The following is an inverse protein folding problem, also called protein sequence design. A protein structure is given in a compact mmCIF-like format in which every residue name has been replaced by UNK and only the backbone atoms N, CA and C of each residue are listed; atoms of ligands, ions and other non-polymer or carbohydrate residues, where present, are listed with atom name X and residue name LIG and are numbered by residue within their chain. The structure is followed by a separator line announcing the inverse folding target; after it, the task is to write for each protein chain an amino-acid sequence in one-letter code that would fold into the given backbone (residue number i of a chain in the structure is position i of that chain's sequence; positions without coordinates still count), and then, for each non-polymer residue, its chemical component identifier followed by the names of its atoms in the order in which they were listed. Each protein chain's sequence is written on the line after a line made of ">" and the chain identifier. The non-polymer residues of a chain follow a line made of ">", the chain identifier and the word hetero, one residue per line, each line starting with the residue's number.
data_IF_375002273361
#
_entry.id   IF_375002273361
#
_cell.length_a   1.000
_cell.length_b   1.000
_cell.length_c   1.000
_cell.angle_alpha   90.00
_cell.angle_beta   90.00
_cell.angle_gamma   90.00
#
_symmetry.space_group_name_H-M   'P 1'
#
loop_
_entity.id
_entity.type
_entity.pdbx_description
1 polymer ?
#
# COMPACT_ATOMS: atom_id res chain seq x y z
N UNK A 1 14.41 -8.80 -13.53
CA UNK A 1 13.39 -9.98 -14.67
C UNK A 1 13.16 -11.41 -14.57
N UNK A 2 12.25 -12.02 -14.54
CA UNK A 2 12.10 -13.70 -15.14
C UNK A 2 12.65 -13.84 -16.57
N UNK A 3 13.39 -14.76 -16.25
CA UNK A 3 14.12 -15.72 -17.74
C UNK A 3 12.97 -15.94 -18.71
N UNK A 4 13.32 -14.85 -19.98
CA UNK A 4 12.32 -14.80 -21.37
C UNK A 4 11.41 -14.40 -21.50
N UNK A 5 10.63 -13.17 -20.43
CA UNK A 5 9.75 -12.19 -20.23
C UNK A 5 10.55 -10.88 -20.08
N UNK A 6 9.88 -10.10 -20.73
CA UNK A 6 9.99 -8.48 -20.89
C UNK A 6 9.58 -8.03 -19.50
N UNK A 7 11.11 -7.32 -19.22
CA UNK A 7 11.18 -6.37 -17.85
C UNK A 7 9.74 -5.87 -17.54
N UNK A 8 9.48 -6.27 -16.10
CA UNK A 8 7.97 -5.36 -15.46
C UNK A 8 7.81 -3.97 -16.16
N UNK A 9 7.22 -2.87 -16.94
CA UNK A 9 7.35 -2.13 -17.51
C UNK A 9 6.35 -1.11 -16.03
N UNK A 10 6.95 -0.29 -15.43
CA UNK A 10 6.08 0.49 -14.35
C UNK A 10 4.88 1.24 -15.15
N UNK A 11 3.94 0.85 -14.67
CA UNK A 11 2.39 1.76 -15.30
C UNK A 11 1.37 2.23 -14.01
N UNK A 12 1.96 2.04 -12.37
CA UNK A 12 1.06 2.87 -11.58
C UNK A 12 0.77 4.05 -12.26
N UNK A 13 1.22 4.93 -12.11
CA UNK A 13 0.70 6.50 -12.78
C UNK A 13 -0.12 6.49 -13.71
N UNK A 14 0.31 5.77 -14.30
CA UNK A 14 -1.13 5.45 -15.64
C UNK A 14 -2.66 4.48 -15.20
N UNK A 15 -2.24 3.90 -14.02
CA UNK A 15 -3.57 2.96 -13.47
C UNK A 15 -4.27 4.24 -12.19
N UNK A 16 -2.97 4.89 -11.85
CA UNK A 16 -3.57 6.10 -10.68
C UNK A 16 -4.19 7.25 -11.71
N UNK A 17 -3.85 7.78 -12.52
CA UNK A 17 -4.36 8.85 -13.67
C UNK A 17 -5.86 8.00 -13.98
N UNK A 18 -5.89 6.64 -14.35
CA UNK A 18 -7.40 5.65 -14.86
C UNK A 18 -7.90 5.87 -13.44
N UNK A 19 -7.67 5.59 -12.38
CA UNK A 19 -8.77 5.92 -11.14
C UNK A 19 -9.06 7.09 -10.82
N UNK A 20 -8.21 7.98 -11.09
CA UNK A 20 -8.28 9.64 -10.53
C UNK A 20 -9.38 10.21 -11.02
N UNK A 21 -9.08 10.05 -12.67
CA UNK A 21 -9.59 11.18 -13.95
C UNK A 21 -11.02 9.80 -14.53
N UNK A 22 -11.18 8.97 -14.13
CA UNK A 22 -12.18 7.95 -14.93
C UNK A 22 -13.15 7.19 -13.72
N UNK A 23 -12.24 6.64 -12.89
CA UNK A 23 -13.33 5.26 -12.01
C UNK A 23 -14.05 6.46 -10.78
N UNK A 24 -12.88 6.95 -10.23
CA UNK A 24 -13.68 7.81 -9.36
C UNK A 24 -14.64 8.94 -9.49
N UNK A 25 -14.71 9.70 -10.25
CA UNK A 25 -15.70 10.63 -10.74
C UNK A 25 -16.80 9.89 -11.21
N UNK A 26 -16.78 8.84 -12.13
CA UNK A 26 -17.74 8.06 -12.26
C UNK A 26 -18.51 7.31 -11.38
N UNK A 27 -17.95 6.77 -10.12
CA UNK A 27 -18.55 5.85 -8.92
C UNK A 27 -19.33 6.77 -8.32
N UNK A 28 -18.43 8.07 -7.90
CA UNK A 28 -18.67 9.46 -7.24
C UNK A 28 -20.54 9.98 -7.95
N UNK A 29 -20.67 10.09 -9.26
CA UNK A 29 -21.59 10.23 -10.14
C UNK A 29 -22.55 9.09 -9.91
N UNK A 30 -22.33 8.33 -10.63
CA UNK A 30 -23.11 6.92 -10.16
C UNK A 30 -23.94 6.98 -8.88
N UNK A 31 -23.02 7.24 -7.74
CA UNK A 31 -23.88 6.87 -6.55
C UNK A 31 -24.11 7.73 -5.63
N UNK A 32 -23.83 9.06 -6.26
CA UNK A 32 -24.12 10.30 -5.77
C UNK A 32 -23.18 10.77 -4.50
N UNK A 33 -21.68 10.00 -4.46
CA UNK A 33 -21.09 9.92 -3.27
C UNK A 33 -20.19 11.18 -3.47
N UNK A 34 -19.97 11.84 -1.99
CA UNK A 34 -18.65 12.62 -2.04
C UNK A 34 -17.39 11.96 -1.59
N UNK A 35 -16.31 12.12 -1.94
CA UNK A 35 -15.33 10.99 -2.12
C UNK A 35 -14.15 12.09 -1.84
N UNK A 36 -14.25 12.67 -0.80
CA UNK A 36 -13.06 13.49 -0.11
C UNK A 36 -11.54 12.56 0.41
N UNK A 37 -10.22 13.30 0.22
CA UNK A 37 -8.87 12.64 0.21
C UNK A 37 -9.24 12.01 1.27
N UNK A 38 -10.20 12.16 2.60
CA UNK A 38 -9.76 11.56 4.00
C UNK A 38 -10.58 10.32 4.17
N UNK A 39 -11.61 10.19 3.09
CA UNK A 39 -12.83 9.05 2.89
C UNK A 39 -12.51 8.55 1.92
N UNK A 40 -11.14 8.56 1.05
CA UNK A 40 -10.96 7.92 -0.07
C UNK A 40 -10.08 6.94 0.49
N UNK A 41 -9.45 5.43 -0.27
CA UNK A 41 -8.67 4.57 0.55
C UNK A 41 -8.47 3.84 -0.73
N UNK A 42 -6.95 3.12 -1.37
CA UNK A 42 -6.50 2.41 -1.89
C UNK A 42 -6.19 1.69 -0.78
N UNK A 43 -6.53 -0.39 -1.68
CA UNK A 43 -5.84 -0.96 -0.65
C UNK A 43 -5.53 -2.13 -1.41
N UNK A 44 -4.56 -2.56 -1.85
CA UNK A 44 -3.66 -3.44 -1.99
C UNK A 44 -3.53 -5.18 -1.95
N UNK A 45 -2.78 -5.81 -2.57
CA UNK A 45 -1.97 -6.87 -1.81
C UNK A 45 -0.75 -7.24 -3.04
N UNK A 46 0.53 -7.80 -2.26
CA UNK A 46 1.93 -8.19 -2.77
C UNK A 46 2.16 -6.86 -4.02
N UNK A 47 1.92 -6.85 -5.02
CA UNK A 47 2.42 -5.76 -6.00
C UNK A 47 1.46 -4.65 -6.05
N UNK A 48 0.02 -4.87 -5.71
CA UNK A 48 -1.23 -4.21 -5.69
C UNK A 48 -0.92 -3.31 -4.34
N UNK A 49 -0.07 -4.02 -3.31
CA UNK A 49 -0.20 -3.17 -2.00
C UNK A 49 1.28 -2.19 -2.09
N UNK A 50 1.96 -2.60 -3.03
CA UNK A 50 3.16 -1.51 -2.86
C UNK A 50 2.33 -0.47 -3.85
N UNK A 51 1.70 -0.60 -4.73
CA UNK A 51 0.92 0.76 -6.05
C UNK A 51 -0.29 1.38 -5.32
N UNK A 52 -0.95 0.93 -3.70
CA UNK A 52 -1.67 1.37 -2.96
C UNK A 52 -0.75 2.51 -2.31
N UNK A 53 0.18 1.98 -1.44
CA UNK A 53 1.11 3.16 -0.46
C UNK A 53 1.65 4.01 -1.84
N UNK A 54 1.89 3.64 -2.65
CA UNK A 54 2.62 4.25 -3.63
C UNK A 54 1.59 5.63 -4.03
N UNK A 55 0.31 4.93 -4.85
CA UNK A 55 -0.57 6.01 -4.90
C UNK A 55 -0.94 6.87 -4.21
N UNK A 56 -1.02 6.63 -2.45
CA UNK A 56 -1.47 7.77 -1.35
C UNK A 56 -0.44 8.37 -1.53
N UNK A 57 0.69 8.11 -1.75
CA UNK A 57 1.82 8.98 -1.14
C UNK A 57 2.16 10.05 -2.52
N UNK A 58 1.93 9.55 -3.54
CA UNK A 58 2.19 10.72 -4.54
C UNK A 58 0.87 11.37 -5.03
N UNK A 59 -0.13 11.17 -4.71
CA UNK A 59 -1.81 11.95 -4.55
C UNK A 59 -2.80 11.76 -3.56
N UNK A 60 -1.22 12.43 -2.60
CA UNK A 60 -2.54 12.69 -1.36
C UNK A 60 -3.59 13.54 -1.32
N UNK A 61 -3.88 14.23 -2.62
CA UNK A 61 -5.44 15.08 -2.62
C UNK A 61 -6.34 13.71 -3.19
N UNK A 62 -6.29 12.98 -3.04
CA UNK A 62 -6.69 12.25 -4.13
C UNK A 62 -7.37 10.81 -3.00
N UNK A 63 -6.02 10.52 -1.89
CA UNK A 63 -6.37 9.04 -1.38
C UNK A 63 -5.69 9.54 0.01
N UNK A 64 -6.40 9.72 1.15
CA UNK A 64 -5.75 10.35 2.44
C UNK A 64 -5.81 8.87 3.21
N UNK A 65 -6.16 7.76 2.66
CA UNK A 65 -5.84 6.30 3.40
C UNK A 65 -5.49 4.90 2.54
N UNK A 66 -4.12 4.45 2.69
CA UNK A 66 -4.18 2.95 2.19
C UNK A 66 -3.80 1.93 2.98
N UNK A 67 -4.06 1.28 2.22
CA UNK A 67 -3.41 -0.48 2.91
C UNK A 67 -2.66 -1.05 2.48
N UNK A 68 -1.56 -1.45 2.07
CA UNK A 68 -0.05 -2.55 2.24
C UNK A 68 -0.42 -3.47 2.21
N UNK A 69 -1.23 -4.91 2.24
CA UNK A 69 -1.05 -6.12 2.45
C UNK A 69 0.14 -6.93 1.90
N UNK A 70 0.70 -7.46 2.52
CA UNK A 70 2.33 -8.35 2.11
C UNK A 70 2.52 -7.14 0.61
N UNK A 71 2.53 -6.23 1.20
CA UNK A 71 3.47 -5.29 0.14
C UNK A 71 4.88 -5.71 -0.46
N UNK A 72 4.72 -5.33 -1.67
CA UNK A 72 6.47 -6.11 -2.40
C UNK A 72 7.06 -4.84 -2.03
N UNK A 73 7.38 -4.45 -0.80
CA UNK A 73 8.63 -2.88 -0.46
C UNK A 73 9.35 -3.58 -0.19
N UNK A 74 10.20 -4.80 -0.73
CA UNK A 74 11.45 -4.91 -1.23
C UNK A 74 11.75 -4.76 -2.76
N UNK A 75 10.80 -3.72 -3.38
CA UNK A 75 11.22 -3.29 -4.68
C UNK A 75 11.99 -2.47 -5.14
N UNK A 76 13.14 -2.39 -5.86
CA UNK A 76 14.27 -1.64 -5.90
C UNK A 76 13.88 -0.43 -6.07
N UNK A 77 14.29 0.86 -5.02
CA UNK A 77 13.95 2.07 -4.96
C UNK A 77 12.74 2.78 -4.64
N UNK A 78 12.35 1.76 -3.60
CA UNK A 78 11.00 2.00 -2.85
C UNK A 78 11.36 3.17 -1.51
N UNK A 79 12.91 2.55 -0.81
CA UNK A 79 13.12 3.22 0.25
C UNK A 79 13.57 4.47 0.00
N UNK A 80 14.38 4.72 -0.98
CA UNK A 80 14.94 5.94 -1.50
C UNK A 80 13.95 7.09 -1.75
N UNK A 81 12.82 6.39 -2.54
CA UNK A 81 11.62 7.03 -3.34
C UNK A 81 10.78 7.47 -1.96
N UNK A 82 10.88 6.77 -0.99
CA UNK A 82 9.57 6.79 -0.11
C UNK A 82 10.46 8.34 1.00
N UNK A 83 11.94 8.12 1.15
CA UNK A 83 12.45 9.05 2.13
C UNK A 83 12.33 10.47 1.31
N UNK A 84 11.79 10.67 0.14
CA UNK A 84 11.52 11.56 -0.48
C UNK A 84 10.29 12.18 -0.77
N UNK A 85 9.34 11.42 -0.16
CA UNK A 85 7.62 11.24 -0.83
C UNK A 85 7.21 11.15 0.84
N UNK A 86 7.32 11.76 1.61
CA UNK A 86 6.88 11.56 3.24
C UNK A 86 5.48 11.36 3.26
N UNK A 87 4.85 10.72 4.09
CA UNK A 87 3.13 10.88 4.66
C UNK A 87 2.72 12.21 4.25
N UNK A 88 1.54 12.87 3.88
CA UNK A 88 1.01 14.07 4.09
C UNK A 88 0.32 13.80 5.54
N UNK A 89 0.36 14.74 5.96
CA UNK A 89 -0.42 15.42 6.99
C UNK A 89 -2.34 14.67 7.42
N UNK A 90 -3.14 14.24 8.20
CA UNK A 90 -4.25 13.25 8.00
C UNK A 90 -4.13 12.17 6.78
N UNK A 91 -3.19 11.72 6.23
CA UNK A 91 -3.24 10.50 5.92
C UNK A 91 -3.50 9.25 6.75
N UNK A 92 -4.00 8.14 6.60
CA UNK A 92 -3.52 6.70 7.56
C UNK A 92 -3.65 6.05 6.63
N UNK A 93 -2.63 4.53 6.94
CA UNK A 93 -1.96 3.79 6.26
C UNK A 93 -1.41 2.73 7.51
N UNK A 94 -2.24 1.74 6.94
CA UNK A 94 -1.94 0.07 6.96
C UNK A 94 -0.58 -0.77 6.38
N UNK A 95 -0.09 -1.05 6.96
CA UNK A 95 0.58 -2.44 6.71
C UNK A 95 0.17 -3.60 7.00
N UNK A 96 0.93 -4.73 6.71
CA UNK A 96 0.54 -6.28 7.20
C UNK A 96 1.23 -7.40 6.31
N UNK A 97 1.98 -7.81 7.16
CA UNK A 97 3.19 -8.69 6.21
C UNK A 97 2.91 -10.56 7.26
N UNK A 98 3.05 -11.78 6.28
CA UNK A 98 2.92 -12.33 7.04
C UNK A 98 4.30 -12.86 7.60
N UNK A 99 4.51 -13.53 8.85
CA UNK A 99 5.68 -13.83 9.67
C UNK A 99 6.83 -14.71 8.87
N UNK A 100 6.41 -15.70 8.25
CA UNK A 100 7.11 -16.22 7.32
C UNK A 100 7.67 -16.23 5.91
N UNK A 101 7.34 -14.45 5.49
CA UNK A 101 7.49 -14.23 4.06
C UNK A 101 8.79 -13.46 3.79
N UNK A 102 9.52 -13.36 5.53
CA UNK A 102 11.08 -12.92 5.15
C UNK A 102 11.87 -13.90 5.54
N UNK A 103 11.19 -14.98 5.34
CA UNK A 103 12.12 -16.76 4.78
C UNK A 103 12.33 -17.16 3.64
N UNK A 104 11.79 -15.82 2.69
CA UNK A 104 11.73 -16.62 1.36
C UNK A 104 13.10 -16.78 1.07
N UNK A 105 13.54 -18.08 -0.10
CA UNK A 105 15.01 -18.30 -0.59
C UNK A 105 15.30 -17.52 -1.21
N UNK A 106 14.59 -16.90 -2.01
CA UNK A 106 14.82 -15.78 -3.25
C UNK A 106 15.23 -14.16 -1.74
N UNK A 107 16.41 -14.23 -1.86
CA UNK A 107 17.50 -13.31 -1.04
C UNK A 107 17.00 -11.59 -1.58
N UNK A 108 16.11 -11.64 -2.48
CA UNK A 108 15.55 -10.06 -2.65
C UNK A 108 14.49 -10.00 -1.98
N UNK A 109 12.89 -11.07 -1.97
CA UNK A 109 12.27 -11.18 -1.60
C UNK A 109 12.38 -11.21 0.01
N UNK A 110 13.27 -11.91 0.65
CA UNK A 110 13.60 -12.27 1.99
C UNK A 110 13.54 -10.55 2.98
N UNK A 111 14.11 -9.47 1.88
CA UNK A 111 14.00 -8.13 2.84
C UNK A 111 12.60 -7.49 2.86
N UNK A 112 11.72 -8.56 2.29
CA UNK A 112 10.37 -7.59 2.86
C UNK A 112 10.21 -7.11 4.39
N UNK A 113 10.60 -8.11 5.14
CA UNK A 113 9.93 -7.93 6.03
C UNK A 113 11.03 -6.59 7.36
N UNK A 114 12.06 -6.21 6.56
CA UNK A 114 13.39 -5.12 6.83
C UNK A 114 12.55 -3.91 6.18
N UNK A 115 11.91 -3.99 4.60
CA UNK A 115 11.44 -2.73 3.95
C UNK A 115 10.03 -2.77 4.47
N UNK A 116 9.29 -3.71 4.90
CA UNK A 116 7.87 -3.13 5.90
C UNK A 116 8.03 -2.64 6.98
N UNK A 117 9.12 -3.12 8.49
CA UNK A 117 9.34 -2.22 9.23
C UNK A 117 9.63 -0.97 8.75
N UNK A 118 10.66 -0.61 8.49
CA UNK A 118 11.23 0.66 7.83
C UNK A 118 9.81 1.91 7.50
N UNK A 119 9.41 1.40 6.28
CA UNK A 119 8.06 1.62 5.59
C UNK A 119 7.22 2.24 6.96
N UNK A 120 6.91 0.98 8.00
CA UNK A 120 5.95 1.39 8.96
C UNK A 120 6.80 2.32 9.80
N UNK A 121 8.02 2.38 10.02
CA UNK A 121 8.60 3.47 10.94
C UNK A 121 8.49 5.32 10.23
N UNK A 122 8.55 4.95 9.28
CA UNK A 122 8.57 6.50 8.66
C UNK A 122 6.99 7.10 8.36
N UNK A 123 6.47 6.01 8.19
CA UNK A 123 4.69 6.23 8.53
C UNK A 123 4.49 6.99 10.02
N UNK A 124 5.08 5.85 10.89
CA UNK A 124 4.39 6.43 12.34
C UNK A 124 5.36 8.31 12.82
N UNK A 125 6.71 8.19 12.19
CA UNK A 125 7.13 9.27 11.93
C UNK A 125 6.13 10.70 11.70
N UNK A 126 5.53 10.00 10.79
CA UNK A 126 5.44 11.37 9.99
C UNK A 126 3.44 11.52 10.62
N UNK A 127 2.91 10.19 10.90
CA UNK A 127 1.60 10.56 11.02
C UNK A 127 1.29 10.37 12.12
N UNK A 128 1.81 9.87 12.91
CA UNK A 128 1.80 9.23 14.42
C UNK A 128 1.29 8.28 14.74
N UNK A 129 1.29 7.12 15.81
CA UNK A 129 1.17 6.01 15.99
C UNK A 129 -0.20 5.76 16.01
N UNK A 130 -1.66 6.60 15.88
CA UNK A 130 -2.96 6.45 15.88
C UNK A 130 -3.24 6.48 14.32
N UNK A 131 -2.42 7.05 13.44
CA UNK A 131 -2.71 7.11 12.14
C UNK A 131 -1.79 6.00 11.10
N UNK A 132 -1.02 5.33 12.40
CA UNK A 132 -0.08 4.21 11.22
C UNK A 132 -0.76 2.52 11.86
N UNK A 133 -0.66 1.76 11.17
CA UNK A 133 -1.20 -0.02 11.44
C UNK A 133 0.17 -0.58 10.90
N UNK A 134 0.84 -1.56 11.99
CA UNK A 134 1.52 -2.28 11.24
C UNK A 134 1.41 -3.53 11.82
N UNK A 135 0.58 -4.44 11.05
CA UNK A 135 0.15 -6.23 11.73
C UNK A 135 1.01 -7.18 11.04
N UNK A 136 1.39 -7.90 11.73
CA UNK A 136 1.89 -9.34 11.67
C UNK A 136 1.02 -10.54 11.55
N UNK A 137 0.68 -11.52 10.54
CA UNK A 137 -0.22 -12.23 10.61
C UNK A 137 0.98 -13.70 10.41
N UNK A 138 -0.15 -14.80 10.54
CA UNK A 138 0.49 -16.37 10.81
C UNK A 138 0.56 -16.78 9.46
N UNK A 139 1.53 -17.14 9.34
CA UNK A 139 1.92 -17.64 7.52
C UNK A 139 2.76 -17.18 6.69
N UNK A 140 2.77 -17.56 5.88
CA UNK A 140 3.04 -16.46 4.46
C UNK A 140 2.65 -16.08 3.41
N UNK A 141 3.12 -15.40 2.52
CA UNK A 141 2.49 -14.54 1.27
C UNK A 141 1.12 -15.12 1.16
N UNK A 142 0.73 -16.59 0.58
CA UNK A 142 -0.70 -16.62 0.22
C UNK A 142 -1.71 -17.41 1.27
N UNK A 143 -0.89 -16.90 2.63
CA UNK A 143 -1.97 -17.60 4.18
C UNK A 143 -2.53 -16.41 4.76
N UNK A 144 -4.61 -16.83 4.30
CA UNK A 144 -5.47 -15.73 4.76
C UNK A 144 -5.43 -14.35 4.27
N UNK A 145 -5.38 -14.33 2.90
CA UNK A 145 -5.55 -13.52 2.10
C UNK A 145 -6.59 -12.38 1.91
N UNK A 146 -7.84 -13.19 2.04
CA UNK A 146 -8.89 -12.62 2.31
C UNK A 146 -9.43 -12.03 3.42
N UNK A 147 -9.20 -12.28 4.88
CA UNK A 147 -9.16 -11.87 6.08
C UNK A 147 -8.25 -11.05 6.37
N UNK A 148 -7.15 -10.76 5.84
CA UNK A 148 -5.90 -9.98 5.82
C UNK A 148 -6.33 -8.67 5.32
N UNK A 149 -7.01 -8.65 3.77
CA UNK A 149 -7.60 -7.84 3.66
C UNK A 149 -8.92 -6.89 4.31
N UNK A 150 -9.75 -8.03 4.74
CA UNK A 150 -10.92 -7.17 5.73
C UNK A 150 -10.57 -7.01 6.34
N UNK A 151 -9.30 -7.12 7.29
CA UNK A 151 -8.91 -6.42 8.51
C UNK A 151 -8.26 -5.13 8.62
N UNK A 152 -7.48 -5.28 7.12
CA UNK A 152 -7.06 -3.89 6.51
C UNK A 152 -8.08 -2.72 6.25
N UNK A 153 -9.08 -3.37 5.25
CA UNK A 153 -10.17 -2.56 5.53
C UNK A 153 -11.09 -1.86 6.59
N UNK A 154 -11.10 -3.08 6.99
CA UNK A 154 -11.89 -2.61 8.48
C UNK A 154 -11.18 -1.59 9.47
N UNK A 155 -10.03 -1.20 9.67
CA UNK A 155 -8.75 -0.58 9.89
C UNK A 155 -9.17 0.63 9.23
N UNK A 156 -8.99 0.93 8.35
CA UNK A 156 -9.09 2.17 7.26
C UNK A 156 -10.60 2.55 7.21
N UNK A 157 -11.47 2.05 7.45
CA UNK A 157 -13.12 2.32 7.83
C UNK A 157 -13.44 3.14 8.98
N UNK A 158 -12.46 3.13 10.30
CA UNK A 158 -11.95 3.73 11.24
C UNK A 158 -12.40 5.00 11.02
N UNK A 159 -13.54 6.08 11.75
CA UNK A 159 -13.03 7.54 12.06
C UNK A 159 -11.89 7.53 12.77
#
# INVERSE_FOLDING_TARGET
>A
ALPGRPPFAGGADRLLDFLCGEVKPEVCRRFALDAPAARTALAGYSLGGLAALYGALSRPAEFGRAAGCSGSLWYDGWEDWLASHPAAPGQRLYLSLGKTEERSRDARMARVGDATRRTAAAFAAALGPENTALEWHTGGHFTGVPHRLAQALAWLARD
#
